data_IF_238941716662
#
_entry.id   IF_238941716662
#
_cell.length_a   1.000
_cell.length_b   1.000
_cell.length_c   1.000
_cell.angle_alpha   90.00
_cell.angle_beta   90.00
_cell.angle_gamma   90.00
#
_symmetry.space_group_name_H-M   'P 1'
#
loop_
_entity.id
_entity.type
_entity.pdbx_description
1 polymer ?
#
# COMPACT_ATOMS: atom_id res chain seq x y z
N UNK A 1 -43.00 26.13 36.18
CA UNK A 1 -43.16 26.14 34.54
C UNK A 1 -41.82 26.56 34.35
N UNK A 2 -40.53 26.90 35.63
CA UNK A 2 -39.21 27.61 34.56
C UNK A 2 -38.57 26.36 34.39
N UNK A 3 -38.89 25.50 34.61
CA UNK A 3 -37.82 23.33 34.65
C UNK A 3 -37.87 23.68 32.26
N UNK A 4 -39.07 23.34 32.35
CA UNK A 4 -39.22 23.27 30.32
C UNK A 4 -38.73 24.54 30.17
N UNK A 5 -38.61 25.47 30.51
CA UNK A 5 -38.21 26.54 29.31
C UNK A 5 -36.56 26.81 29.23
N UNK A 6 -36.11 26.40 30.66
CA UNK A 6 -34.20 25.74 30.59
C UNK A 6 -34.17 24.74 29.41
N UNK A 7 -34.86 23.74 29.73
CA UNK A 7 -34.55 22.37 28.71
C UNK A 7 -35.11 23.01 27.21
N UNK A 8 -35.83 24.08 26.75
CA UNK A 8 -35.74 24.19 25.44
C UNK A 8 -34.88 25.40 25.05
N UNK A 9 -34.33 26.00 26.07
CA UNK A 9 -33.30 26.96 26.07
C UNK A 9 -31.76 25.93 25.92
N UNK A 10 -31.62 24.66 26.36
CA UNK A 10 -30.47 23.65 26.09
C UNK A 10 -30.92 23.60 24.75
N UNK A 11 -31.60 22.77 24.22
CA UNK A 11 -32.19 21.76 23.17
C UNK A 11 -31.91 22.83 21.77
N UNK A 12 -32.38 23.96 21.60
CA UNK A 12 -31.56 25.52 20.98
C UNK A 12 -30.61 24.86 20.64
N UNK A 13 -29.87 25.80 21.95
CA UNK A 13 -28.67 25.90 21.74
C UNK A 13 -28.05 24.80 21.42
N UNK A 14 -28.17 23.23 21.52
CA UNK A 14 -27.64 22.14 21.13
C UNK A 14 -28.02 22.34 19.44
N UNK A 15 -29.09 22.11 19.14
CA UNK A 15 -29.20 22.22 17.72
C UNK A 15 -28.94 22.67 16.71
N UNK A 16 -28.14 24.74 16.87
CA UNK A 16 -27.49 25.62 16.52
C UNK A 16 -26.21 25.05 16.94
N UNK A 17 -25.41 24.27 17.22
CA UNK A 17 -24.69 23.72 17.60
C UNK A 17 -23.84 22.58 16.93
N UNK A 18 -25.10 21.71 16.64
CA UNK A 18 -24.69 20.37 16.13
C UNK A 18 -24.09 20.37 14.68
N UNK A 19 -23.02 20.00 14.57
CA UNK A 19 -22.01 19.70 13.30
C UNK A 19 -23.27 19.53 12.06
N UNK A 20 -23.41 20.87 11.15
CA UNK A 20 -24.05 20.84 9.85
C UNK A 20 -23.68 19.82 8.84
N UNK A 21 -24.44 19.05 8.57
CA UNK A 21 -24.36 18.04 7.65
C UNK A 21 -23.34 18.14 7.00
N UNK A 22 -22.87 19.19 6.32
CA UNK A 22 -21.85 19.90 5.51
C UNK A 22 -20.41 19.48 6.20
N UNK A 23 -20.05 19.78 7.37
CA UNK A 23 -19.39 19.97 8.28
C UNK A 23 -18.74 18.23 8.17
N UNK A 24 -20.03 17.63 8.71
CA UNK A 24 -20.07 15.89 8.85
C UNK A 24 -19.57 15.14 7.16
N UNK A 25 -19.65 15.74 6.39
CA UNK A 25 -19.42 15.23 5.14
C UNK A 25 -18.05 15.70 5.10
N UNK A 26 -17.32 17.12 4.90
CA UNK A 26 -16.18 17.29 5.07
C UNK A 26 -14.94 16.06 5.86
N UNK A 27 -15.87 15.93 7.41
CA UNK A 27 -14.76 14.96 8.21
C UNK A 27 -14.98 13.92 7.32
N UNK A 28 -16.31 13.39 7.13
CA UNK A 28 -16.36 11.65 5.90
C UNK A 28 -15.45 11.62 5.47
N UNK A 29 -15.12 12.78 4.18
CA UNK A 29 -14.65 13.12 3.20
C UNK A 29 -13.09 12.74 3.65
N UNK A 30 -12.37 13.53 4.84
CA UNK A 30 -11.32 13.10 5.26
C UNK A 30 -10.76 11.61 5.58
N UNK A 31 -12.02 11.49 6.68
CA UNK A 31 -11.96 9.69 6.79
C UNK A 31 -11.18 8.74 5.79
N UNK A 32 -12.62 8.56 4.60
CA UNK A 32 -12.44 7.75 3.56
C UNK A 32 -11.42 8.03 2.89
N UNK A 33 -10.93 9.16 2.19
CA UNK A 33 -9.58 9.50 1.86
C UNK A 33 -8.20 8.59 2.14
N UNK A 34 -8.25 8.56 3.19
CA UNK A 34 -7.41 8.17 4.16
C UNK A 34 -7.15 6.38 4.30
N UNK A 35 -8.96 5.90 4.38
CA UNK A 35 -9.16 4.58 4.15
C UNK A 35 -8.43 4.35 2.96
N UNK A 36 -9.20 4.97 1.77
CA UNK A 36 -8.63 4.31 0.40
C UNK A 36 -7.25 4.11 0.10
N UNK A 37 -6.80 5.38 0.92
CA UNK A 37 -5.43 4.96 0.56
C UNK A 37 -4.69 3.94 0.93
N UNK A 38 -5.01 3.61 2.37
CA UNK A 38 -4.53 1.98 3.26
C UNK A 38 -5.02 0.97 2.25
N UNK A 39 -6.16 0.92 2.17
CA UNK A 39 -6.54 -0.33 1.25
C UNK A 39 -6.28 -0.39 -0.69
N UNK A 40 -5.50 0.82 -1.04
CA UNK A 40 -4.58 0.67 -1.61
C UNK A 40 -2.95 0.07 -1.54
N UNK A 41 -2.73 0.82 -0.49
CA UNK A 41 -1.31 -0.15 0.06
C UNK A 41 -1.57 -1.43 0.22
N UNK A 42 -2.61 -1.93 0.87
CA UNK A 42 -2.60 -3.22 1.22
C UNK A 42 -2.56 -4.19 0.04
N UNK A 43 -3.64 -3.50 -1.51
CA UNK A 43 -3.48 -4.29 -2.31
C UNK A 43 -2.06 -4.34 -3.11
N UNK A 44 -1.70 -3.06 -3.01
CA UNK A 44 0.06 -3.08 -3.50
C UNK A 44 0.91 -4.18 -3.06
N UNK A 45 0.88 -4.44 -1.64
CA UNK A 45 1.40 -5.35 -0.94
C UNK A 45 0.89 -6.64 -1.25
N UNK A 46 -0.58 -6.76 -0.99
CA UNK A 46 -0.81 -8.10 -1.49
C UNK A 46 -0.02 -8.50 -3.30
N UNK A 47 -0.36 -7.72 -4.22
CA UNK A 47 0.13 -8.25 -5.16
C UNK A 47 1.84 -8.40 -5.23
N UNK A 48 2.34 -7.26 -4.57
CA UNK A 48 3.56 -7.93 -4.20
C UNK A 48 4.11 -9.29 -3.84
N UNK A 49 3.35 -10.03 -2.71
CA UNK A 49 3.43 -11.18 -1.88
C UNK A 49 2.93 -12.34 -3.22
N UNK A 50 1.95 -12.17 -4.13
CA UNK A 50 0.92 -12.53 -5.04
C UNK A 50 2.56 -13.23 -5.96
N UNK A 51 2.86 -12.11 -6.83
CA UNK A 51 4.18 -12.15 -7.65
C UNK A 51 5.57 -13.12 -7.23
N UNK A 52 5.65 -12.51 -5.95
CA UNK A 52 7.05 -13.53 -5.04
C UNK A 52 6.70 -14.80 -5.17
N UNK A 53 5.24 -15.51 -4.68
CA UNK A 53 4.89 -16.74 -4.70
C UNK A 53 5.13 -17.58 -5.95
N UNK A 54 4.38 -16.82 -7.23
CA UNK A 54 4.48 -17.20 -8.75
C UNK A 54 5.84 -17.07 -9.28
N UNK A 55 6.54 -16.58 -9.09
CA UNK A 55 8.15 -16.79 -9.68
C UNK A 55 8.50 -17.70 -8.68
N UNK A 56 8.41 -18.37 -7.18
CA UNK A 56 9.16 -19.05 -6.91
C UNK A 56 8.66 -20.47 -6.98
N UNK A 57 7.15 -20.27 -7.54
CA UNK A 57 6.25 -21.65 -7.74
C UNK A 57 6.70 -22.30 -9.27
N UNK A 58 6.96 -20.91 -9.95
CA UNK A 58 7.71 -21.39 -11.95
C UNK A 58 9.10 -21.84 -11.45
N UNK A 59 10.13 -21.11 -10.60
CA UNK A 59 11.12 -21.74 -10.06
C UNK A 59 11.38 -23.17 -9.61
N UNK A 60 10.59 -23.65 -8.91
CA UNK A 60 9.89 -24.99 -8.32
C UNK A 60 10.14 -26.22 -8.79
N UNK A 61 8.70 -25.65 -9.96
CA UNK A 61 8.68 -26.36 -11.12
C UNK A 61 9.40 -26.82 -11.97
N UNK A 62 10.13 -25.60 -12.16
CA UNK A 62 11.42 -25.78 -13.13
C UNK A 62 12.56 -26.72 -12.49
N UNK A 63 12.63 -26.81 -11.49
CA UNK A 63 13.92 -27.39 -10.97
C UNK A 63 13.39 -29.07 -10.41
N UNK A 64 11.64 -29.13 -10.43
CA UNK A 64 11.44 -30.21 -10.34
C UNK A 64 11.57 -31.31 -11.82
N UNK A 65 11.59 -30.07 -12.77
CA UNK A 65 11.31 -30.73 -14.11
C UNK A 65 12.68 -31.24 -14.59
N UNK A 66 13.62 -29.89 -14.20
CA UNK A 66 14.81 -30.05 -14.96
C UNK A 66 15.99 -30.30 -14.29
N UNK A 67 16.31 -30.38 -12.77
CA UNK A 67 17.39 -30.27 -11.97
C UNK A 67 17.72 -28.68 -11.35
N UNK A 68 18.37 -28.96 -10.58
CA UNK A 68 18.85 -27.50 -10.03
C UNK A 68 19.67 -26.64 -10.89
N UNK A 69 20.22 -27.73 -11.47
CA UNK A 69 21.77 -27.44 -12.37
C UNK A 69 21.60 -26.16 -13.09
N UNK A 70 20.82 -26.96 -14.48
CA UNK A 70 19.84 -26.49 -15.45
C UNK A 70 19.27 -25.28 -15.36
N UNK A 71 18.38 -25.20 -14.31
CA UNK A 71 17.74 -23.85 -14.10
C UNK A 71 18.77 -23.38 -13.34
N UNK A 72 19.92 -23.30 -12.53
CA UNK A 72 20.79 -22.26 -12.65
C UNK A 72 21.63 -21.81 -13.96
N UNK A 73 21.82 -22.43 -14.30
CA UNK A 73 22.37 -22.03 -15.67
C UNK A 73 22.22 -20.90 -16.52
N UNK A 74 20.64 -21.71 -17.01
CA UNK A 74 20.04 -20.86 -18.02
C UNK A 74 19.94 -19.36 -17.13
N UNK A 75 19.25 -19.44 -15.93
CA UNK A 75 19.12 -17.80 -14.99
C UNK A 75 20.66 -17.28 -15.46
N UNK A 76 22.44 -17.54 -14.88
CA UNK A 76 23.06 -16.66 -15.40
C UNK A 76 22.94 -16.51 -16.31
N UNK A 77 23.10 -16.88 -17.34
CA UNK A 77 22.79 -16.60 -19.08
C UNK A 77 21.70 -16.04 -19.09
N UNK A 78 20.64 -15.94 -19.08
CA UNK A 78 19.55 -14.82 -18.81
C UNK A 78 20.32 -13.46 -17.57
N UNK A 79 20.64 -13.58 -17.13
CA UNK A 79 21.03 -12.43 -16.60
C UNK A 79 22.14 -11.46 -17.09
N UNK A 80 22.79 -12.48 -17.57
CA UNK A 80 24.38 -11.61 -18.40
C UNK A 80 24.26 -11.19 -19.69
N UNK A 81 22.80 -11.95 -19.96
CA UNK A 81 21.92 -11.25 -21.64
C UNK A 81 21.66 -10.04 -21.21
N UNK A 82 21.07 -9.65 -20.10
CA UNK A 82 19.82 -8.42 -19.67
C UNK A 82 20.98 -7.40 -18.85
N UNK A 83 22.16 -7.51 -18.67
CA UNK A 83 22.82 -6.57 -17.74
C UNK A 83 24.21 -6.23 -19.08
N UNK A 84 23.02 -4.87 -19.53
CA UNK A 84 24.35 -4.31 -20.32
C UNK A 84 25.47 -3.50 -19.21
N UNK A 85 26.82 -3.90 -19.18
CA UNK A 85 27.83 -3.55 -18.12
C UNK A 85 27.94 -2.36 -17.55
N UNK A 86 26.71 -2.30 -16.35
CA UNK A 86 26.70 -1.53 -15.80
C UNK A 86 28.26 -0.92 -14.96
N UNK A 87 29.14 0.43 -15.57
CA UNK A 87 30.30 1.03 -14.69
C UNK A 87 29.61 1.12 -13.29
N UNK A 88 29.81 0.31 -11.94
CA UNK A 88 29.63 0.88 -10.87
C UNK A 88 30.08 1.82 -10.50
N UNK A 89 29.23 2.57 -9.77
CA UNK A 89 30.29 4.29 -8.95
C UNK A 89 31.64 4.08 -8.65
N UNK A 90 32.66 4.33 -8.84
CA UNK A 90 33.85 4.32 -8.43
C UNK A 90 33.58 5.33 -7.63
N UNK A 91 33.97 4.85 -6.27
CA UNK A 91 34.17 6.14 -5.31
C UNK A 91 35.96 6.60 -5.02
N UNK A 92 35.73 7.32 -5.56
CA UNK A 92 37.30 8.20 -5.95
C UNK A 92 37.12 8.89 -4.44
N UNK A 93 38.05 8.11 -3.59
CA UNK A 93 38.68 8.99 -1.91
C UNK A 93 38.86 9.72 -2.49
N UNK A 94 38.69 11.16 -1.99
CA UNK A 94 39.41 12.57 -2.02
C UNK A 94 40.45 12.51 -1.18
N UNK A 95 41.83 12.47 -1.60
CA UNK A 95 43.39 13.22 -0.89
C UNK A 95 43.01 14.15 0.45
#
# INVERSE_FOLDING_TARGET
MRGFIMLMWIANWAARHAPTPEKQAERALHELRMELFRAEQQVMDAQLRAEYFRARLLFLEDVTRQGIEAVSDQRKSQQELTQPSRPGPRLTAAQ
#
